data_IF_699123602742
#
_entry.id   IF_699123602742
#
_cell.length_a   1.000
_cell.length_b   1.000
_cell.length_c   1.000
_cell.angle_alpha   90.00
_cell.angle_beta   90.00
_cell.angle_gamma   90.00
#
_symmetry.space_group_name_H-M   'P 1'
#
loop_
_entity.id
_entity.type
_entity.pdbx_description
1 polymer ?
#
# COMPACT_ATOMS: atom_id res chain seq x y z
N UNK A 1 -2.19 25.51 -14.54
CA UNK A 1 -2.19 24.41 -14.02
C UNK A 1 -2.13 23.38 -15.30
N UNK A 2 -0.98 22.52 -15.70
CA UNK A 2 -1.08 21.71 -16.42
C UNK A 2 0.26 20.48 -15.71
N UNK A 3 -0.89 19.34 -15.40
CA UNK A 3 0.17 17.90 -14.80
C UNK A 3 1.01 17.38 -15.42
N UNK A 4 1.50 16.38 -14.41
CA UNK A 4 3.04 15.82 -14.59
C UNK A 4 2.32 14.29 -15.11
N UNK A 5 1.08 13.67 -14.93
CA UNK A 5 0.97 12.69 -14.60
C UNK A 5 -0.47 12.53 -15.64
N UNK A 6 -0.39 11.95 -16.56
CA UNK A 6 -1.49 11.61 -17.80
C UNK A 6 -2.96 10.97 -17.31
N UNK A 7 -3.33 9.95 -15.94
CA UNK A 7 -4.29 9.87 -15.66
C UNK A 7 -5.36 10.14 -14.55
N UNK A 8 -5.23 11.47 -14.13
CA UNK A 8 -6.67 12.12 -13.67
C UNK A 8 -6.26 11.90 -11.91
N UNK A 9 -6.79 12.22 -11.07
CA UNK A 9 -6.48 12.09 -9.35
C UNK A 9 -7.93 10.86 -9.45
N UNK A 10 -7.98 9.25 -9.52
CA UNK A 10 -8.41 8.34 -9.12
C UNK A 10 -8.33 7.90 -7.97
N UNK A 11 -9.74 8.15 -7.25
CA UNK A 11 -8.77 8.22 -5.77
C UNK A 11 -9.92 6.37 -5.98
N UNK A 12 -9.32 5.51 -5.41
CA UNK A 12 -10.18 4.11 -5.00
C UNK A 12 -10.99 4.08 -4.10
N UNK A 13 -12.10 3.28 -4.24
CA UNK A 13 -13.01 3.25 -3.13
C UNK A 13 -12.61 2.51 -1.95
N UNK A 14 -12.33 3.06 -0.75
CA UNK A 14 -11.88 2.17 0.19
C UNK A 14 -12.59 2.48 1.63
N UNK A 15 -13.62 1.25 1.79
CA UNK A 15 -14.08 0.96 3.15
C UNK A 15 -13.31 1.39 4.45
N UNK A 16 -14.17 2.25 5.43
CA UNK A 16 -13.87 2.50 6.57
C UNK A 16 -14.52 2.45 8.20
N UNK A 17 -14.34 1.38 8.38
CA UNK A 17 -15.88 1.16 9.53
C UNK A 17 -14.44 1.67 10.72
N UNK A 18 -15.17 1.89 12.02
CA UNK A 18 -15.26 2.64 12.93
C UNK A 18 -13.95 3.22 13.09
N UNK A 19 -14.30 4.84 12.40
CA UNK A 19 -12.97 5.88 12.22
C UNK A 19 -13.64 6.76 12.71
N UNK A 20 -12.91 8.02 13.06
CA UNK A 20 -13.27 9.31 13.34
C UNK A 20 -13.54 10.54 12.02
N UNK A 21 -13.77 11.57 12.27
CA UNK A 21 -13.59 12.49 10.91
C UNK A 21 -12.59 12.74 10.47
N UNK A 22 -11.40 13.09 11.45
CA UNK A 22 -9.82 13.19 11.43
C UNK A 22 -9.52 12.25 10.82
N UNK A 23 -9.28 11.27 11.27
CA UNK A 23 -8.77 10.03 11.01
C UNK A 23 -9.35 9.58 9.24
N UNK A 24 -10.52 9.53 9.26
CA UNK A 24 -11.05 9.08 8.01
C UNK A 24 -10.29 10.79 6.95
N UNK A 25 -9.96 11.84 6.85
CA UNK A 25 -9.48 12.95 6.04
C UNK A 25 -7.80 12.05 6.32
N UNK A 26 -7.44 11.95 7.44
CA UNK A 26 -6.18 11.30 7.05
C UNK A 26 -5.85 10.01 5.83
N UNK A 27 -6.85 9.37 6.67
CA UNK A 27 -6.46 8.30 5.70
C UNK A 27 -6.76 8.35 4.04
N UNK A 28 -7.41 9.35 3.46
CA UNK A 28 -7.55 9.93 2.41
C UNK A 28 -6.17 10.44 1.97
N UNK A 29 -5.56 11.41 2.63
CA UNK A 29 -4.35 12.10 1.95
C UNK A 29 -3.08 10.59 2.55
N UNK A 30 -3.39 9.83 3.02
CA UNK A 30 -2.43 8.82 3.64
C UNK A 30 -2.49 7.86 1.74
N UNK A 31 -3.79 7.68 1.60
CA UNK A 31 -4.09 6.78 0.30
C UNK A 31 -3.82 7.81 -1.09
N UNK A 32 -3.92 8.82 -0.93
CA UNK A 32 -4.10 9.64 -2.48
C UNK A 32 -2.14 9.99 -2.09
N UNK A 33 -0.97 9.49 -1.16
CA UNK A 33 0.08 9.54 -1.33
C UNK A 33 0.76 10.76 -1.23
N UNK A 34 -0.31 11.95 -1.94
CA UNK A 34 0.08 13.24 -2.04
C UNK A 34 -0.87 14.07 -1.60
N UNK A 35 -1.36 15.34 -1.45
CA UNK A 35 -1.95 16.34 -1.25
C UNK A 35 -2.03 17.31 0.23
N UNK A 36 -2.55 18.41 0.45
CA UNK A 36 -2.51 18.68 1.49
C UNK A 36 -4.01 19.26 1.72
N UNK A 37 -4.58 19.83 3.23
CA UNK A 37 -5.40 19.79 3.66
C UNK A 37 -5.94 21.71 3.79
N UNK A 38 -6.63 22.32 2.92
CA UNK A 38 -7.11 23.82 2.66
C UNK A 38 -8.55 23.51 3.70
N UNK A 39 -8.26 24.66 5.02
CA UNK A 39 -9.32 24.58 5.32
C UNK A 39 -9.56 26.22 5.60
N UNK A 40 -10.74 26.67 5.53
CA UNK A 40 -11.06 28.00 5.13
C UNK A 40 -12.43 27.72 6.33
N UNK A 41 -12.47 27.92 7.60
CA UNK A 41 -13.63 27.91 8.35
C UNK A 41 -14.32 26.29 7.97
N UNK A 42 -15.43 26.62 7.65
CA UNK A 42 -16.12 25.17 7.63
C UNK A 42 -15.94 24.72 5.90
N UNK A 43 -15.13 25.49 5.38
CA UNK A 43 -14.63 25.08 3.98
C UNK A 43 -13.28 24.08 4.16
N UNK A 44 -13.84 22.68 4.04
CA UNK A 44 -12.38 22.26 3.67
C UNK A 44 -12.06 21.38 2.12
N UNK A 45 -11.33 21.29 1.89
CA UNK A 45 -10.65 21.00 0.05
C UNK A 45 -9.74 20.15 0.63
N UNK A 46 -9.53 18.75 -0.12
CA UNK A 46 -7.59 18.04 0.02
C UNK A 46 -8.03 18.70 -1.77
N UNK A 47 -6.61 19.73 -1.71
CA UNK A 47 -6.09 20.06 -2.52
C UNK A 47 -4.49 19.49 -3.44
N UNK A 48 -4.17 19.43 -4.21
CA UNK A 48 -2.55 19.04 -4.49
C UNK A 48 -1.25 19.79 -3.54
N UNK A 49 -1.90 20.78 -3.48
CA UNK A 49 -0.66 21.65 -2.76
C UNK A 49 -1.52 23.71 -2.62
N UNK A 50 -1.01 23.97 -1.03
CA UNK A 50 -1.52 25.28 -1.10
C UNK A 50 -0.14 26.04 -1.05
N UNK A 51 -0.39 27.34 -1.21
CA UNK A 51 0.72 27.97 -1.56
C UNK A 51 0.76 28.43 -3.46
N UNK A 52 1.50 29.95 -3.41
CA UNK A 52 1.90 30.20 -4.80
C UNK A 52 3.57 30.41 -4.57
N UNK A 53 4.07 30.79 -5.65
CA UNK A 53 5.51 31.27 -5.91
C UNK A 53 5.26 32.63 -4.82
N UNK A 54 6.57 32.63 -4.21
CA UNK A 54 6.49 34.32 -3.64
C UNK A 54 8.14 35.08 -4.48
N UNK A 55 7.60 36.30 -4.62
CA UNK A 55 9.24 37.29 -4.90
C UNK A 55 9.75 37.20 -3.59
N UNK A 56 9.55 36.71 -2.56
CA UNK A 56 10.42 37.15 -1.21
C UNK A 56 11.65 36.11 -1.24
N UNK A 57 12.72 36.45 -1.50
CA UNK A 57 13.94 36.21 -1.31
C UNK A 57 14.38 36.51 -0.01
N UNK A 58 15.06 35.13 0.92
CA UNK A 58 15.94 35.33 1.84
C UNK A 58 17.33 34.93 1.61
N UNK A 59 18.28 36.13 1.81
CA UNK A 59 19.45 36.03 1.43
C UNK A 59 20.06 35.13 3.39
N UNK A 60 19.99 34.33 3.22
CA UNK A 60 21.12 33.64 4.90
C UNK A 60 21.74 35.08 4.92
N UNK A 61 23.00 35.73 4.03
CA UNK A 61 23.88 36.75 4.94
C UNK A 61 23.53 38.07 4.51
N UNK A 62 22.24 38.27 4.26
CA UNK A 62 21.71 39.81 4.33
C UNK A 62 20.30 40.61 5.04
N UNK A 63 19.32 39.69 4.70
CA UNK A 63 18.25 40.38 4.94
C UNK A 63 17.21 40.12 6.20
N UNK A 64 18.21 39.45 7.39
CA UNK A 64 17.81 38.31 8.42
C UNK A 64 17.94 38.46 9.46
N UNK A 65 17.20 38.87 10.60
CA UNK A 65 17.58 39.26 12.02
C UNK A 65 16.90 38.24 12.89
N UNK A 66 18.04 38.36 13.26
CA UNK A 66 17.41 36.89 14.96
C UNK A 66 16.84 35.61 14.32
N UNK A 67 17.96 35.04 14.14
CA UNK A 67 17.29 33.60 12.91
C UNK A 67 18.06 32.59 13.45
N UNK A 68 17.37 31.56 13.64
CA UNK A 68 18.10 30.07 13.85
C UNK A 68 17.99 29.26 12.20
N UNK A 69 18.93 29.02 11.87
CA UNK A 69 19.33 28.31 10.63
C UNK A 69 20.28 26.94 11.07
N UNK A 70 19.06 25.94 10.59
CA UNK A 70 19.38 24.50 10.45
C UNK A 70 19.80 24.08 9.31
N UNK A 71 20.44 23.61 9.19
CA UNK A 71 21.07 23.01 8.22
C UNK A 71 21.10 21.21 8.03
N UNK A 72 20.07 20.54 7.76
CA UNK A 72 20.52 19.06 7.37
C UNK A 72 20.44 18.29 6.18
N UNK A 73 21.88 17.61 6.44
CA UNK A 73 22.60 16.93 4.99
C UNK A 73 22.59 15.29 5.28
N UNK A 74 21.73 15.06 6.49
CA UNK A 74 21.30 13.78 6.45
C UNK A 74 20.98 12.59 5.25
N UNK A 75 19.92 12.90 4.83
CA UNK A 75 19.19 12.76 3.97
C UNK A 75 19.68 13.00 2.16
N UNK A 76 20.72 13.93 1.93
CA UNK A 76 21.27 14.49 1.15
C UNK A 76 22.22 13.84 -0.10
N UNK A 77 22.00 13.48 -0.77
CA UNK A 77 22.03 12.84 -2.18
C UNK A 77 22.83 13.60 -3.38
N UNK A 78 24.26 13.16 -3.88
CA UNK A 78 24.37 14.11 -4.59
C UNK A 78 25.21 12.81 -5.78
N UNK A 79 25.10 11.71 -5.56
CA UNK A 79 25.41 10.53 -6.48
C UNK A 79 24.77 9.31 -6.09
N UNK A 80 23.31 9.44 -7.39
CA UNK A 80 22.39 8.62 -7.33
C UNK A 80 22.58 7.30 -7.96
N UNK A 81 22.28 6.51 -7.20
CA UNK A 81 22.22 4.84 -7.98
C UNK A 81 20.29 4.42 -8.32
N UNK A 82 20.08 4.83 -9.61
CA UNK A 82 18.40 4.88 -9.61
C UNK A 82 18.54 3.25 -10.17
N UNK A 83 17.37 2.45 -9.34
CA UNK A 83 16.69 1.02 -9.83
C UNK A 83 15.49 1.25 -10.15
N UNK A 84 14.37 0.35 -11.25
CA UNK A 84 13.68 0.09 -11.44
C UNK A 84 12.80 -1.18 -11.29
N UNK A 85 11.87 -1.62 -12.32
CA UNK A 85 11.83 -2.61 -11.58
C UNK A 85 12.51 -4.03 -12.14
N UNK A 86 12.84 -4.86 -11.19
CA UNK A 86 13.41 -5.78 -10.89
C UNK A 86 14.83 -5.92 -11.10
N UNK A 87 15.28 -5.22 -10.18
CA UNK A 87 16.82 -4.42 -10.66
C UNK A 87 17.60 -3.51 -12.03
N UNK A 88 16.34 -3.32 -12.98
CA UNK A 88 16.76 -2.38 -13.73
C UNK A 88 17.02 -1.28 -13.58
N UNK A 89 18.51 -1.08 -14.28
CA UNK A 89 19.29 0.07 -13.98
C UNK A 89 19.71 0.94 -15.38
N UNK A 90 20.09 2.30 -14.98
CA UNK A 90 20.42 3.02 -16.28
C UNK A 90 21.58 2.90 -17.09
N UNK A 91 22.56 2.25 -17.00
CA UNK A 91 23.52 1.79 -17.72
C UNK A 91 23.80 1.72 -19.30
N UNK A 92 22.35 1.35 -19.83
CA UNK A 92 22.43 0.87 -21.06
C UNK A 92 21.95 2.45 -21.83
N UNK A 93 21.38 3.40 -20.68
CA UNK A 93 21.50 4.88 -21.20
C UNK A 93 22.01 5.77 -20.82
N UNK A 94 23.09 5.56 -20.41
CA UNK A 94 24.07 6.39 -19.35
C UNK A 94 25.19 5.82 -19.64
N UNK A 95 25.71 5.65 -20.28
CA UNK A 95 27.27 5.32 -21.36
C UNK A 95 28.09 4.05 -20.19
N UNK A 96 27.17 3.09 -20.02
CA UNK A 96 27.65 2.65 -19.02
C UNK A 96 27.80 2.57 -17.62
N UNK A 97 27.17 3.82 -17.31
CA UNK A 97 27.54 3.91 -15.77
C UNK A 97 26.16 3.61 -14.74
N UNK A 98 25.83 3.05 -14.21
CA UNK A 98 24.43 2.86 -13.24
C UNK A 98 24.04 4.04 -12.19
N UNK A 99 24.87 5.38 -12.15
CA UNK A 99 24.53 6.62 -11.49
C UNK A 99 24.48 7.37 -12.59
N UNK A 100 23.86 8.76 -11.68
CA UNK A 100 24.07 10.03 -11.75
C UNK A 100 24.50 10.81 -10.83
N UNK A 101 25.47 11.86 -11.26
CA UNK A 101 26.38 12.72 -10.36
C UNK A 101 25.78 14.44 -10.41
N UNK A 102 25.18 14.73 -9.36
CA UNK A 102 24.72 16.35 -9.55
C UNK A 102 25.91 17.50 -9.71
N UNK A 103 25.68 18.01 -10.30
CA UNK A 103 26.67 19.81 -10.48
C UNK A 103 27.02 19.98 -9.00
N UNK A 104 26.27 19.85 -7.90
CA UNK A 104 26.40 20.40 -6.20
C UNK A 104 27.55 19.07 -5.86
N UNK A 105 27.71 18.65 -6.57
CA UNK A 105 28.75 17.62 -5.66
C UNK A 105 30.10 18.14 -5.72
N UNK A 106 30.40 19.12 -6.51
CA UNK A 106 31.60 19.97 -6.43
C UNK A 106 31.59 20.89 -5.34
N UNK A 107 30.45 21.28 -4.58
CA UNK A 107 30.23 21.95 -3.72
C UNK A 107 29.93 21.42 -2.41
N UNK A 108 28.95 20.69 -2.45
CA UNK A 108 28.67 19.66 -0.84
C UNK A 108 29.71 18.58 -0.58
N UNK A 109 30.19 17.76 -1.86
CA UNK A 109 30.78 16.64 -1.44
C UNK A 109 29.87 15.67 -2.49
N UNK A 110 30.89 14.35 -2.51
CA UNK A 110 30.18 13.27 -3.17
C UNK A 110 29.40 12.45 -2.19
N UNK A 111 28.20 12.09 -2.09
CA UNK A 111 27.27 11.35 -1.21
C UNK A 111 26.21 10.76 -1.94
N UNK A 112 26.59 9.19 -1.47
CA UNK A 112 26.14 8.00 -2.27
C UNK A 112 24.79 8.09 -2.12
N UNK A 113 23.55 7.90 -2.38
CA UNK A 113 22.56 7.42 -2.11
C UNK A 113 21.51 6.32 -3.47
N UNK A 114 20.38 5.58 -3.11
CA UNK A 114 19.27 4.87 -3.81
C UNK A 114 18.30 4.98 -3.71
N UNK A 115 17.37 5.10 -4.88
CA UNK A 115 16.43 4.95 -4.69
C UNK A 115 15.57 4.25 -5.96
N UNK A 116 14.31 3.77 -5.56
CA UNK A 116 13.53 2.45 -6.29
C UNK A 116 12.58 3.36 -6.88
N UNK A 117 12.35 2.92 -8.18
CA UNK A 117 11.74 3.23 -8.91
C UNK A 117 10.73 2.19 -9.68
N UNK A 118 10.33 1.53 -9.13
CA UNK A 118 9.68 0.26 -9.32
C UNK A 118 8.60 0.31 -10.07
N UNK A 119 7.88 1.43 -9.93
CA UNK A 119 6.83 1.65 -11.14
C UNK A 119 7.39 1.87 -13.05
N UNK A 120 8.44 2.21 -12.71
CA UNK A 120 9.18 1.82 -14.45
C UNK A 120 10.13 1.23 -14.13
N UNK A 121 9.94 0.62 -15.87
CA UNK A 121 10.57 -0.80 -16.53
C UNK A 121 11.81 -0.21 -17.63
N UNK A 122 11.91 0.77 -18.15
CA UNK A 122 12.59 1.34 -18.81
C UNK A 122 13.94 2.16 -18.52
N UNK A 123 15.07 2.47 -18.89
CA UNK A 123 15.95 2.95 -18.87
C UNK A 123 15.91 3.81 -18.62
N UNK A 124 15.63 4.57 -19.63
CA UNK A 124 15.69 5.74 -20.20
C UNK A 124 14.23 6.96 -19.40
N UNK A 125 13.07 5.98 -18.71
CA UNK A 125 12.38 6.79 -17.74
C UNK A 125 13.03 6.98 -16.67
N UNK A 126 14.04 6.15 -16.18
CA UNK A 126 14.61 5.86 -14.76
C UNK A 126 15.15 6.78 -14.73
N UNK A 127 16.31 7.17 -15.91
CA UNK A 127 17.13 7.98 -15.64
C UNK A 127 16.71 9.68 -15.92
N UNK A 128 15.73 9.42 -16.70
CA UNK A 128 14.66 10.38 -16.67
C UNK A 128 14.31 11.22 -15.43
N UNK A 129 13.62 10.04 -14.41
CA UNK A 129 13.16 10.43 -13.24
C UNK A 129 14.33 11.06 -12.28
N UNK A 130 15.38 9.97 -12.20
CA UNK A 130 16.37 10.60 -11.62
C UNK A 130 17.12 11.66 -11.43
N UNK A 131 17.29 12.18 -12.75
CA UNK A 131 17.61 13.63 -13.41
C UNK A 131 16.72 14.72 -12.41
N UNK A 132 15.11 14.25 -12.52
CA UNK A 132 14.51 15.32 -12.24
C UNK A 132 14.51 15.31 -10.15
N UNK A 133 14.86 14.20 -9.91
CA UNK A 133 15.58 14.26 -8.24
C UNK A 133 16.64 15.41 -7.78
N UNK A 134 17.49 15.97 -8.92
CA UNK A 134 18.27 17.16 -8.61
C UNK A 134 18.23 18.39 -9.59
N UNK A 135 16.51 18.33 -10.18
CA UNK A 135 16.31 19.47 -11.32
C UNK A 135 16.32 21.14 -9.70
N UNK A 136 16.40 21.53 -10.34
CA UNK A 136 16.42 23.23 -9.94
C UNK A 136 14.28 23.66 -9.63
N UNK A 137 14.05 22.86 -10.45
CA UNK A 137 12.28 23.39 -10.37
C UNK A 137 11.77 21.83 -9.54
N UNK A 138 12.46 20.96 -9.21
CA UNK A 138 11.91 20.02 -7.97
C UNK A 138 12.58 20.95 -6.65
N UNK A 139 11.25 20.88 -5.66
CA UNK A 139 11.30 21.58 -4.45
C UNK A 139 11.76 20.41 -3.71
N UNK A 140 11.35 18.63 -3.75
CA UNK A 140 12.08 17.58 -2.86
C UNK A 140 13.08 17.30 -3.61
N UNK A 141 14.01 18.22 -4.24
CA UNK A 141 15.36 17.87 -4.44
C UNK A 141 16.47 17.25 -3.25
N UNK A 142 17.08 16.32 -3.89
CA UNK A 142 18.10 15.34 -2.88
C UNK A 142 19.54 15.89 -2.64
N UNK A 143 19.81 16.82 -4.04
CA UNK A 143 21.16 17.23 -4.13
C UNK A 143 21.39 18.35 -3.04
N UNK A 144 20.85 18.70 -2.49
CA UNK A 144 20.87 20.42 -1.56
C UNK A 144 20.52 20.05 -0.20
N UNK A 145 21.33 20.60 0.87
CA UNK A 145 21.12 20.66 1.99
C UNK A 145 19.25 20.92 2.34
N UNK A 146 18.53 20.60 3.31
CA UNK A 146 16.92 20.81 3.69
C UNK A 146 17.60 22.42 4.93
N UNK A 147 17.24 23.10 4.12
CA UNK A 147 17.73 24.64 5.21
C UNK A 147 16.04 24.91 5.97
N UNK A 148 16.17 24.74 7.45
CA UNK A 148 14.77 25.65 7.80
C UNK A 148 15.69 26.68 8.66
N UNK A 149 14.83 27.14 8.24
CA UNK A 149 15.12 29.12 8.61
C UNK A 149 13.70 29.18 9.61
N UNK A 150 13.94 30.11 10.66
CA UNK A 150 12.97 30.38 11.64
C UNK A 150 13.50 31.74 12.37
N UNK A 151 12.65 33.12 11.90
CA UNK A 151 13.39 34.05 13.05
C UNK A 151 12.17 35.14 12.89
N UNK A 152 12.33 36.48 13.05
CA UNK A 152 11.34 37.90 13.19
C UNK A 152 11.17 38.05 11.94
N UNK A 153 10.12 37.94 10.88
CA UNK A 153 9.98 38.80 9.55
C UNK A 153 8.83 39.55 10.08
N UNK A 154 9.23 40.55 9.18
CA UNK A 154 8.61 42.22 9.23
C UNK A 154 7.56 42.05 7.68
N UNK A 155 6.38 42.45 8.12
CA UNK A 155 5.23 41.75 6.80
C UNK A 155 5.33 43.56 6.39
N UNK A 156 6.42 43.67 5.53
CA UNK A 156 6.04 45.02 4.49
C UNK A 156 4.92 45.46 3.38
N UNK A 157 4.29 44.15 3.15
CA UNK A 157 2.95 44.03 2.47
C UNK A 157 1.86 44.84 2.82
N UNK A 158 1.66 45.77 4.05
CA UNK A 158 1.17 46.10 4.62
C UNK A 158 1.51 47.90 3.69
N UNK A 159 2.63 48.21 3.34
CA UNK A 159 3.23 49.42 2.51
C UNK A 159 2.28 49.00 1.68
N UNK A 160 2.06 50.34 0.90
CA UNK A 160 1.18 50.67 -0.71
C UNK A 160 2.16 50.33 -1.92
N UNK A 161 2.88 50.15 -1.60
CA UNK A 161 4.22 49.74 -2.50
C UNK A 161 4.45 48.46 -2.90
N UNK A 162 4.46 47.71 -1.71
CA UNK A 162 4.77 46.55 -1.52
C UNK A 162 3.54 45.60 -1.15
N UNK A 163 2.64 45.64 -1.86
CA UNK A 163 1.30 44.92 -1.37
C UNK A 163 1.41 43.38 -1.66
N UNK A 164 2.26 43.44 -2.81
CA UNK A 164 2.66 41.66 -3.55
C UNK A 164 3.30 41.25 -2.99
N UNK A 165 4.43 41.71 -1.77
CA UNK A 165 5.24 40.76 -0.96
C UNK A 165 4.58 39.74 0.19
N UNK A 166 3.01 39.87 0.20
CA UNK A 166 2.52 38.95 1.20
C UNK A 166 2.55 38.07 0.90
N UNK A 167 3.20 37.37 2.17
CA UNK A 167 3.63 35.73 2.41
C UNK A 167 2.30 35.18 3.16
N UNK A 168 1.92 33.94 2.93
CA UNK A 168 0.84 33.00 3.35
C UNK A 168 1.83 31.80 3.47
N UNK A 169 1.31 30.87 4.38
CA UNK A 169 1.18 29.11 4.69
C UNK A 169 1.38 28.22 3.51
N UNK A 170 2.56 27.78 2.86
CA UNK A 170 2.75 26.63 1.68
C UNK A 170 3.18 27.81 0.62
N UNK A 171 3.57 28.71 0.32
CA UNK A 171 3.92 29.49 -0.49
C UNK A 171 5.40 29.14 -0.39
N UNK A 172 6.09 29.25 -1.59
CA UNK A 172 7.35 29.14 -1.93
C UNK A 172 8.28 30.41 -2.57
N UNK A 173 8.97 30.23 -1.50
CA UNK A 173 10.37 31.09 -1.30
C UNK A 173 11.72 31.23 -1.46
N UNK A 174 12.53 31.29 -2.48
CA UNK A 174 14.00 31.53 -2.52
C UNK A 174 14.94 31.80 -1.38
N UNK A 175 15.50 30.77 -0.82
CA UNK A 175 17.02 30.65 -0.19
C UNK A 175 18.31 30.69 -0.71
N UNK A 176 18.92 31.51 -0.21
CA UNK A 176 20.48 31.92 -0.90
C UNK A 176 21.11 31.36 0.31
N UNK A 177 21.80 29.41 -0.17
CA UNK A 177 22.62 29.06 0.59
C UNK A 177 24.01 29.04 0.07
N UNK A 178 25.09 29.91 0.42
CA UNK A 178 26.53 29.93 -0.20
C UNK A 178 26.30 29.71 -1.78
N UNK A 179 25.43 30.89 -2.38
CA UNK A 179 25.14 31.28 -3.62
C UNK A 179 24.42 29.93 -4.61
N UNK A 180 23.70 29.10 -3.90
CA UNK A 180 22.96 28.19 -4.35
C UNK A 180 21.96 28.26 -3.94
N UNK A 181 20.59 28.69 -4.96
CA UNK A 181 19.20 28.97 -4.70
C UNK A 181 18.72 27.98 -4.86
N UNK A 182 18.40 27.74 -3.42
CA UNK A 182 17.05 26.44 -2.85
C UNK A 182 15.90 27.20 -3.00
N UNK A 183 14.98 26.02 -3.29
CA UNK A 183 13.29 26.53 -3.24
C UNK A 183 13.24 25.89 -2.01
N UNK A 184 12.71 26.88 -0.98
CA UNK A 184 11.98 26.20 0.05
C UNK A 184 10.64 26.58 0.33
N UNK A 185 9.66 26.39 0.96
CA UNK A 185 8.41 26.37 1.75
C UNK A 185 7.88 27.12 3.00
N UNK A 186 6.94 27.94 3.03
CA UNK A 186 6.60 28.53 4.15
C UNK A 186 6.25 27.50 5.15
N UNK A 187 6.34 26.64 6.02
CA UNK A 187 5.61 25.96 6.74
C UNK A 187 4.78 26.14 8.17
N UNK A 188 5.75 27.66 8.82
CA UNK A 188 5.00 28.24 9.71
C UNK A 188 4.72 29.40 9.96
N UNK A 189 3.86 30.20 10.01
CA UNK A 189 3.73 31.66 10.28
C UNK A 189 2.79 31.45 11.54
N UNK A 190 3.28 32.47 12.64
CA UNK A 190 3.12 33.18 13.79
C UNK A 190 2.64 34.80 13.84
N UNK A 191 1.86 35.09 13.60
CA UNK A 191 0.95 36.42 13.35
C UNK A 191 0.47 36.99 14.57
N UNK A 192 1.01 37.84 15.20
CA UNK A 192 0.17 38.89 16.10
C UNK A 192 -0.92 40.18 15.59
N UNK A 193 -1.32 40.60 15.60
CA UNK A 193 -2.52 41.20 15.01
C UNK A 193 -2.59 42.54 15.40
N UNK A 194 -1.84 43.06 17.23
CA UNK A 194 -1.58 44.58 17.26
C UNK A 194 0.11 44.40 17.81
N UNK A 195 0.73 43.63 17.14
CA UNK A 195 2.21 43.71 17.19
C UNK A 195 2.82 43.20 15.76
N UNK A 196 3.18 44.23 14.63
CA UNK A 196 3.42 43.38 13.20
C UNK A 196 4.75 42.90 13.58
N UNK A 197 5.65 43.92 14.22
CA UNK A 197 6.98 43.63 13.97
C UNK A 197 7.54 42.28 14.80
N UNK A 198 6.72 41.62 15.60
CA UNK A 198 7.06 40.29 16.36
C UNK A 198 6.59 38.78 15.49
N UNK A 199 6.17 38.95 13.74
CA UNK A 199 5.40 38.19 13.44
C UNK A 199 6.78 37.07 13.27
N UNK A 200 6.68 35.58 13.19
CA UNK A 200 7.79 34.86 12.73
C UNK A 200 7.27 34.07 11.93
N UNK A 201 8.29 34.05 11.10
CA UNK A 201 7.98 32.77 9.83
C UNK A 201 8.92 31.62 10.48
N UNK A 202 8.55 30.25 9.85
CA UNK A 202 9.20 29.44 9.46
C UNK A 202 9.36 29.16 8.12
N UNK A 203 10.75 28.99 7.54
CA UNK A 203 10.72 28.31 6.28
C UNK A 203 11.67 27.09 5.90
N UNK A 204 11.23 26.24 5.15
CA UNK A 204 11.85 24.80 5.00
C UNK A 204 11.19 23.60 4.94
N UNK A 205 11.29 22.46 4.81
CA UNK A 205 10.90 21.32 5.13
C UNK A 205 10.41 21.35 6.54
N UNK A 206 9.14 20.67 6.50
CA UNK A 206 8.30 20.06 7.74
C UNK A 206 9.14 18.96 8.40
N UNK A 207 9.64 19.56 9.83
CA UNK A 207 10.68 18.58 10.42
C UNK A 207 9.96 16.89 10.83
N UNK A 208 10.83 16.11 10.83
CA UNK A 208 10.37 14.95 11.73
C UNK A 208 11.12 15.01 12.40
N UNK A 209 10.33 15.67 13.94
CA UNK A 209 10.83 15.60 15.24
C UNK A 209 10.51 14.36 15.60
N UNK A 210 10.26 14.52 16.79
CA UNK A 210 10.37 13.56 18.00
C UNK A 210 8.84 13.20 17.97
N UNK A 211 8.54 14.57 18.05
CA UNK A 211 6.81 14.16 18.10
C UNK A 211 6.05 13.24 16.51
N UNK A 212 6.51 13.82 15.17
CA UNK A 212 6.36 12.60 14.06
C UNK A 212 6.66 11.58 14.24
N UNK A 213 7.90 10.77 14.62
CA UNK A 213 7.88 9.91 15.15
C UNK A 213 7.15 9.12 16.08
N UNK A 214 6.57 9.72 17.52
CA UNK A 214 5.94 8.99 17.79
C UNK A 214 4.40 9.28 17.45
N UNK A 215 3.85 9.94 16.62
CA UNK A 215 2.61 9.66 16.06
C UNK A 215 2.43 8.68 14.64
N UNK A 216 4.08 8.56 14.43
CA UNK A 216 4.31 7.19 13.43
C UNK A 216 4.09 6.11 14.08
N UNK A 217 4.71 5.71 15.22
CA UNK A 217 4.51 5.10 16.51
C UNK A 217 3.51 4.51 16.76
N UNK A 218 2.80 5.68 16.95
CA UNK A 218 1.09 5.53 17.29
C UNK A 218 0.49 4.64 16.35
N UNK A 219 0.32 5.78 14.70
CA UNK A 219 -0.46 5.02 13.95
C UNK A 219 -0.08 3.61 13.66
N UNK A 220 1.21 3.21 13.85
CA UNK A 220 1.90 1.61 13.60
C UNK A 220 1.17 0.84 14.65
N UNK A 221 0.94 1.22 15.92
CA UNK A 221 0.19 0.42 16.98
C UNK A 221 -1.20 0.23 16.64
N UNK A 222 -1.72 1.27 15.98
CA UNK A 222 -3.17 1.52 15.54
C UNK A 222 -3.28 0.62 14.33
N UNK A 223 -2.28 0.76 13.39
CA UNK A 223 -2.48 -0.17 12.43
C UNK A 223 -2.37 -1.93 12.80
N UNK A 224 -1.12 -1.98 13.11
CA UNK A 224 -1.14 -3.52 13.99
C UNK A 224 -2.64 -3.94 14.74
N UNK A 225 -2.95 -3.07 15.58
CA UNK A 225 -4.48 -3.38 16.79
C UNK A 225 -5.86 -3.96 15.27
N UNK A 226 -5.38 -2.74 14.47
CA UNK A 226 -6.97 -3.22 13.33
C UNK A 226 -6.41 -4.35 12.78
N UNK A 227 -5.01 -4.57 12.27
CA UNK A 227 -4.82 -6.29 11.54
C UNK A 227 -5.28 -6.98 12.47
N UNK A 228 -4.52 -6.74 13.96
CA UNK A 228 -4.21 -7.99 15.07
C UNK A 228 -5.61 -8.37 15.69
N UNK A 229 -5.86 -9.51 16.46
CA UNK A 229 -6.67 -9.84 17.47
C UNK A 229 -6.37 -9.84 18.80
N UNK A 230 -6.33 -9.93 20.01
CA UNK A 230 -6.21 -9.70 21.57
C UNK A 230 -5.11 -10.36 21.97
N UNK A 231 -4.84 -11.49 21.09
CA UNK A 231 -3.37 -12.81 21.40
C UNK A 231 -2.85 -12.35 20.61
N UNK A 232 -2.92 -11.37 19.74
CA UNK A 232 -1.53 -10.87 18.77
C UNK A 232 -1.60 -11.84 17.24
N UNK A 233 -2.45 -12.23 16.74
CA UNK A 233 -2.32 -13.20 15.55
C UNK A 233 -3.23 -11.89 14.80
N UNK A 234 -2.66 -12.49 13.01
CA UNK A 234 -3.30 -11.49 12.52
C UNK A 234 -4.73 -12.14 12.19
N UNK A 235 -5.88 -11.32 11.95
CA UNK A 235 -7.18 -11.69 11.25
C UNK A 235 -6.91 -11.32 10.16
N UNK A 236 -7.79 -12.65 9.68
CA UNK A 236 -8.32 -13.26 8.22
C UNK A 236 -8.78 -12.47 7.24
N UNK A 237 -9.09 -11.54 7.81
CA UNK A 237 -9.90 -10.45 6.72
C UNK A 237 -8.48 -9.31 6.44
N UNK A 238 -7.98 -9.60 6.59
CA UNK A 238 -6.72 -8.24 6.84
C UNK A 238 -5.88 -8.93 5.93
N UNK A 239 -5.72 -9.95 5.58
CA UNK A 239 -4.63 -10.94 4.31
C UNK A 239 -5.41 -11.03 3.08
N UNK A 240 -5.11 -10.23 1.76
CA UNK A 240 -5.46 -10.66 0.50
C UNK A 240 -4.24 -10.98 -0.50
N UNK A 241 -4.45 -12.01 -1.04
CA UNK A 241 -4.00 -12.93 -2.06
C UNK A 241 -3.77 -14.15 -1.90
N UNK A 242 -2.96 -14.80 -2.44
CA UNK A 242 -2.29 -16.24 -2.66
C UNK A 242 -1.74 -16.46 -1.18
N UNK A 243 -2.14 -17.24 -0.51
CA UNK A 243 -1.27 -17.92 0.85
C UNK A 243 -0.77 -19.26 0.17
N UNK A 244 0.47 -19.06 0.49
CA UNK A 244 1.57 -19.99 0.03
C UNK A 244 1.75 -20.81 1.12
N UNK A 245 1.04 -22.51 1.63
CA UNK A 245 1.29 -23.13 2.68
C UNK A 245 1.12 -24.63 2.72
N UNK A 246 1.89 -25.26 3.56
CA UNK A 246 1.74 -26.62 4.25
C UNK A 246 1.19 -26.40 5.60
N UNK A 247 0.00 -27.10 5.86
CA UNK A 247 -0.25 -27.30 7.48
C UNK A 247 -1.50 -25.99 7.29
N UNK A 248 -2.46 -25.61 6.46
CA UNK A 248 -3.36 -25.00 7.00
C UNK A 248 -4.59 -24.99 7.73
N UNK A 249 -4.97 -24.71 8.62
CA UNK A 249 -6.01 -25.42 9.53
C UNK A 249 -7.45 -24.43 9.63
N UNK A 250 -8.46 -24.34 8.93
CA UNK A 250 -9.67 -24.08 9.23
C UNK A 250 -10.62 -24.04 10.36
N UNK A 251 -10.41 -23.88 11.37
CA UNK A 251 -11.38 -24.05 12.18
C UNK A 251 -13.12 -23.68 12.39
N UNK A 252 -13.84 -24.42 12.34
CA UNK A 252 -15.40 -23.81 12.35
C UNK A 252 -16.28 -24.50 13.41
N UNK A 253 -17.14 -23.88 13.58
CA UNK A 253 -18.03 -24.45 15.52
C UNK A 253 -18.33 -26.00 15.39
N UNK A 254 -18.68 -26.42 14.19
CA UNK A 254 -18.75 -27.86 13.62
C UNK A 254 -17.47 -29.07 13.23
N UNK A 255 -16.13 -28.20 13.65
CA UNK A 255 -15.60 -29.05 12.73
C UNK A 255 -13.93 -28.36 12.38
N UNK A 256 -13.13 -29.34 11.83
CA UNK A 256 -11.83 -28.67 11.45
C UNK A 256 -11.76 -29.02 9.90
N UNK A 257 -11.23 -28.35 8.96
CA UNK A 257 -10.71 -28.68 7.62
C UNK A 257 -9.58 -27.82 7.59
N UNK A 258 -8.20 -29.00 6.94
CA UNK A 258 -7.24 -28.75 6.80
C UNK A 258 -6.60 -29.17 5.46
N UNK A 259 -5.87 -28.33 5.13
CA UNK A 259 -5.08 -28.20 3.63
C UNK A 259 -3.46 -28.40 4.22
N UNK A 260 -3.25 -30.10 3.81
CA UNK A 260 -1.44 -30.46 3.70
C UNK A 260 -1.09 -31.12 2.86
N UNK A 261 -0.11 -30.07 1.88
CA UNK A 261 0.14 -29.99 0.81
C UNK A 261 -0.34 -30.45 -0.56
N UNK A 262 -0.82 -31.76 -0.09
CA UNK A 262 -2.01 -32.25 -1.46
C UNK A 262 -3.01 -32.85 -0.94
N UNK A 263 -3.41 -32.70 0.09
CA UNK A 263 -5.15 -33.21 0.61
C UNK A 263 -5.79 -32.05 1.17
N UNK A 264 -7.07 -32.27 1.26
CA UNK A 264 -8.12 -31.78 1.58
C UNK A 264 -8.64 -32.80 2.75
N UNK A 265 -8.75 -32.23 4.35
CA UNK A 265 -9.19 -33.22 5.26
C UNK A 265 -10.08 -32.50 6.30
N UNK A 266 -11.53 -33.12 6.18
CA UNK A 266 -12.07 -32.52 7.10
C UNK A 266 -12.16 -33.70 8.16
N UNK A 267 -12.54 -33.15 9.42
CA UNK A 267 -12.46 -33.89 10.76
C UNK A 267 -13.22 -33.18 11.41
N UNK A 268 -14.13 -34.28 12.65
CA UNK A 268 -14.53 -33.48 13.49
C UNK A 268 -14.24 -34.65 15.45
N UNK A 269 -13.91 -33.66 15.89
CA UNK A 269 -13.26 -34.20 17.30
C UNK A 269 -12.12 -35.39 16.97
N UNK A 270 -11.54 -35.05 16.18
CA UNK A 270 -9.86 -36.30 15.97
C UNK A 270 -10.67 -37.21 15.08
N UNK A 271 -11.68 -37.32 14.44
CA UNK A 271 -12.39 -38.44 13.55
C UNK A 271 -12.14 -37.16 12.51
N UNK A 272 -11.46 -38.39 11.11
CA UNK A 272 -11.23 -38.17 9.72
C UNK A 272 -12.70 -38.79 9.19
N UNK A 273 -13.67 -37.58 8.94
CA UNK A 273 -14.87 -37.30 7.96
C UNK A 273 -14.89 -37.92 6.23
N UNK A 274 -13.55 -36.88 5.93
CA UNK A 274 -14.03 -36.81 4.30
C UNK A 274 -12.05 -36.43 4.04
N UNK A 275 -11.65 -37.25 3.00
CA UNK A 275 -10.68 -36.69 2.61
C UNK A 275 -10.36 -36.92 0.84
N UNK A 276 -9.77 -35.59 0.57
CA UNK A 276 -9.66 -35.63 -1.44
C UNK A 276 -8.62 -35.37 -1.35
N UNK A 277 -7.37 -35.97 -2.08
CA UNK A 277 -6.42 -35.36 -2.53
C UNK A 277 -5.36 -36.65 -2.65
N UNK A 278 -4.00 -36.47 -2.65
CA UNK A 278 -3.27 -37.71 -2.92
C UNK A 278 -2.44 -37.89 -1.04
N UNK A 279 -2.58 -39.51 -0.96
CA UNK A 279 -2.72 -40.02 0.20
C UNK A 279 -1.37 -41.10 -0.04
N UNK A 280 -0.28 -41.20 0.48
CA UNK A 280 0.81 -42.27 0.23
C UNK A 280 1.18 -42.09 -1.30
N UNK A 281 0.59 -41.22 -2.62
CA UNK A 281 1.14 -41.49 -3.36
C UNK A 281 0.05 -41.78 -4.23
N UNK A 282 -1.06 -42.07 -3.75
CA UNK A 282 -2.60 -42.50 -4.44
C UNK A 282 -3.49 -41.40 -4.17
N UNK A 283 -4.36 -40.97 -5.23
CA UNK A 283 -5.23 -40.06 -5.32
C UNK A 283 -6.37 -40.92 -4.44
N UNK A 284 -7.07 -40.34 -3.08
CA UNK A 284 -8.41 -40.65 -2.31
C UNK A 284 -9.19 -39.64 -2.69
N UNK A 285 -10.51 -40.24 -2.79
CA UNK A 285 -11.45 -39.43 -2.14
C UNK A 285 -12.39 -40.48 -1.40
N UNK A 286 -12.44 -39.73 -0.29
CA UNK A 286 -13.06 -40.95 1.24
C UNK A 286 -14.04 -40.23 1.82
N UNK A 287 -15.55 -40.41 2.18
CA UNK A 287 -16.20 -40.22 3.28
C UNK A 287 -16.68 -41.27 4.36
N UNK A 288 -15.97 -41.11 5.31
CA UNK A 288 -16.42 -42.18 6.17
C UNK A 288 -17.72 -42.02 7.17
N UNK A 289 -18.53 -42.93 7.32
CA UNK A 289 -19.69 -43.14 8.40
C UNK A 289 -19.15 -42.78 10.08
N UNK A 290 -20.02 -42.62 10.73
CA UNK A 290 -20.07 -42.23 11.99
C UNK A 290 -18.81 -43.40 12.92
N UNK A 291 -18.43 -44.67 12.29
CA UNK A 291 -18.02 -45.58 12.85
C UNK A 291 -16.45 -45.48 12.48
N UNK A 292 -16.28 -44.63 11.54
CA UNK A 292 -14.90 -44.48 10.89
C UNK A 292 -14.53 -45.44 9.35
N UNK A 293 -15.44 -46.21 8.82
CA UNK A 293 -15.39 -47.01 7.82
C UNK A 293 -15.97 -46.19 6.67
N UNK A 294 -15.36 -46.14 6.06
CA UNK A 294 -15.50 -45.84 3.91
C UNK A 294 -16.88 -46.19 3.59
N UNK A 295 -17.76 -45.11 3.76
CA UNK A 295 -19.53 -45.30 3.32
C UNK A 295 -18.86 -44.51 1.60
N UNK A 296 -18.35 -43.91 1.10
CA UNK A 296 -18.36 -43.14 -0.22
C UNK A 296 -16.35 -43.70 -0.11
N UNK A 297 -15.40 -44.40 -1.51
CA UNK A 297 -14.51 -43.86 -1.78
C UNK A 297 -14.36 -44.16 -3.55
N UNK A 298 -13.80 -43.51 -3.90
CA UNK A 298 -13.16 -43.88 -5.36
C UNK A 298 -11.39 -44.25 -4.49
N UNK A 299 -11.17 -45.23 -5.58
CA UNK A 299 -9.91 -46.41 -5.66
C UNK A 299 -8.75 -45.72 -6.47
N UNK A 300 -7.50 -46.53 -6.46
CA UNK A 300 -6.11 -45.94 -7.29
C UNK A 300 -6.75 -46.02 -8.52
N UNK A 301 -7.79 -47.51 -8.93
CA UNK A 301 -8.32 -48.26 -10.09
C UNK A 301 -9.33 -47.49 -10.59
N UNK A 302 -9.76 -46.03 -9.90
CA UNK A 302 -10.99 -45.76 -10.33
C UNK A 302 -12.13 -46.04 -10.21
N UNK A 303 -12.22 -47.10 -9.48
CA UNK A 303 -13.85 -47.77 -8.73
C UNK A 303 -14.02 -46.65 -8.20
N UNK A 304 -15.49 -46.51 -8.38
CA UNK A 304 -16.42 -46.04 -6.86
C UNK A 304 -16.42 -46.71 -6.51
N UNK A 305 -17.02 -46.97 -4.66
CA UNK A 305 -17.46 -47.83 -3.98
C UNK A 305 -18.55 -47.05 -3.00
N UNK A 306 -19.35 -47.26 -3.09
CA UNK A 306 -20.30 -46.50 -1.92
C UNK A 306 -21.14 -47.49 -1.09
N UNK A 307 -21.74 -47.75 0.30
CA UNK A 307 -22.09 -48.76 0.90
C UNK A 307 -23.13 -48.02 1.97
N UNK A 308 -24.28 -49.07 1.45
CA UNK A 308 -25.71 -48.46 2.30
C UNK A 308 -26.36 -48.43 0.95
N UNK A 309 -27.94 -48.31 1.30
CA UNK A 309 -29.27 -48.46 0.46
C UNK A 309 -29.25 -47.29 -0.63
N UNK A 310 -29.34 -47.35 -1.99
CA UNK A 310 -29.42 -46.46 -3.33
C UNK A 310 -31.06 -46.49 -3.37
N UNK A 311 -31.55 -45.20 -3.25
CA UNK A 311 -32.84 -44.93 -3.87
C UNK A 311 -33.02 -43.90 -4.65
N UNK A 312 -33.06 -44.53 -6.15
CA UNK A 312 -32.87 -43.75 -7.33
C UNK A 312 -34.22 -43.80 -8.03
N UNK A 313 -34.85 -42.85 -8.58
CA UNK A 313 -35.95 -42.82 -10.15
C UNK A 313 -35.21 -43.56 -11.08
N UNK A 314 -33.73 -43.95 -11.63
CA UNK A 314 -33.50 -44.27 -12.63
C UNK A 314 -31.99 -44.65 -12.65
N UNK A 315 -31.81 -45.96 -12.46
CA UNK A 315 -30.24 -45.77 -12.74
C UNK A 315 -29.87 -46.14 -14.29
N UNK A 316 -28.95 -45.87 -14.95
CA UNK A 316 -28.14 -46.05 -16.14
C UNK A 316 -27.40 -46.76 -16.28
N UNK A 317 -26.95 -48.09 -17.09
CA UNK A 317 -26.04 -48.65 -16.91
C UNK A 317 -25.26 -48.79 -18.53
N UNK A 318 -24.28 -47.76 -19.10
CA UNK A 318 -24.66 -47.92 -20.40
C UNK A 318 -25.81 -47.43 -20.87
N UNK A 319 -26.11 -48.58 -22.09
CA UNK A 319 -27.41 -48.13 -23.25
C UNK A 319 -29.16 -48.59 -22.20
N UNK A 320 -28.34 -49.43 -21.16
CA UNK A 320 -29.37 -50.08 -19.96
C UNK A 320 -29.91 -48.90 -19.24
N UNK A 321 -31.05 -48.92 -18.55
CA UNK A 321 -32.30 -48.36 -17.54
C UNK A 321 -32.73 -49.22 -17.01
N UNK A 322 -32.40 -48.74 -15.53
CA UNK A 322 -32.81 -49.31 -14.30
C UNK A 322 -34.10 -48.68 -13.49
N UNK A 323 -35.29 -49.55 -13.82
CA UNK A 323 -36.30 -48.12 -13.17
C UNK A 323 -37.47 -49.24 -12.22
N UNK A 324 -38.43 -48.92 -11.76
CA UNK A 324 -39.51 -49.22 -11.57
C UNK A 324 -40.67 -49.17 -12.53
N UNK A 325 -41.56 -50.24 -12.67
CA UNK A 325 -42.51 -49.94 -13.41
C UNK A 325 -44.18 -49.12 -12.37
N UNK A 326 -45.03 -48.84 -13.07
CA UNK A 326 -46.31 -48.56 -12.15
C UNK A 326 -46.37 -49.13 -10.83
N UNK A 327 -46.30 -50.53 -11.25
CA UNK A 327 -46.36 -51.49 -9.91
C UNK A 327 -45.69 -51.93 -9.25
N UNK A 328 -44.33 -50.79 -9.06
CA UNK A 328 -43.12 -51.45 -8.50
C UNK A 328 -42.06 -52.40 -8.69
N UNK A 329 -42.64 -52.87 -9.54
CA UNK A 329 -41.60 -53.86 -10.01
C UNK A 329 -40.21 -53.45 -10.83
N UNK A 330 -39.04 -54.09 -10.75
CA UNK A 330 -37.65 -53.58 -11.45
C UNK A 330 -37.86 -54.07 -12.84
N UNK A 331 -37.55 -52.96 -13.70
CA UNK A 331 -37.92 -53.28 -15.01
C UNK A 331 -36.24 -52.50 -15.34
N UNK A 332 -35.64 -53.56 -16.81
CA UNK A 332 -34.30 -52.72 -17.23
C UNK A 332 -34.59 -52.78 -18.40
N UNK A 333 -34.46 -51.53 -19.25
CA UNK A 333 -35.12 -51.01 -20.75
C UNK A 333 -37.10 -50.92 -21.13
N UNK A 334 -37.47 -50.94 -19.52
CA UNK A 334 -38.57 -51.05 -19.93
C UNK A 334 -39.29 -52.54 -20.03
N UNK A 335 -38.58 -53.52 -19.66
CA UNK A 335 -38.68 -54.96 -19.54
C UNK A 335 -38.53 -55.07 -18.46
N UNK A 336 -39.42 -55.91 -17.47
CA UNK A 336 -39.66 -56.76 -16.08
C UNK A 336 -38.83 -57.73 -15.58
N UNK A 337 -38.10 -57.49 -15.03
CA UNK A 337 -37.12 -58.78 -14.28
C UNK A 337 -37.57 -59.81 -13.61
N UNK A 338 -37.66 -60.83 -14.15
CA UNK A 338 -38.14 -62.06 -13.07
C UNK A 338 -37.23 -62.31 -12.13
N UNK A 339 -37.75 -62.36 -11.07
CA UNK A 339 -36.12 -63.25 -10.17
C UNK A 339 -36.78 -64.86 -10.04
N UNK A 340 -35.83 -65.91 -10.10
CA UNK A 340 -36.59 -67.15 -9.80
C UNK A 340 -36.47 -67.61 -8.73
N UNK A 341 -37.94 -67.72 -8.07
CA UNK A 341 -38.74 -68.12 -7.40
C UNK A 341 -39.87 -67.38 -7.14
N UNK A 342 -40.54 -67.25 -7.91
CA UNK A 342 -41.93 -67.14 -8.40
C UNK A 342 -43.02 -68.07 -9.02
#
# INVERSE_FOLDING_TARGET
>A
MKRVDYSGFKIDFFSMDKTNPYEAVKALIENCGKGEIYADNYKIALVERIGGESCLRLDLSKNMKDISIERDITDMVTKLYPYGKDDAHIGSVNSGKQYIISENADIYGVREGYRDYTDYIEPSKILRRARWEFDSENEERIDVPCVNITGGYADISKLADYADEKINIGDTVTVIDCGNEIRERVIRLEYYPYQSDDTVISVGRVKKDLFFYLEQIGTLAKRYKKVSTTGGKVKAKSVSGVISQSGMKIDGENGTVSLLSDIIEVSTDGDVKTQIGNVNGQFVFNITDNNGNSAVNITDKGNMNFKGDFETEKLSVGDNVITQDSNGVLCINGKRILVEGE
#
